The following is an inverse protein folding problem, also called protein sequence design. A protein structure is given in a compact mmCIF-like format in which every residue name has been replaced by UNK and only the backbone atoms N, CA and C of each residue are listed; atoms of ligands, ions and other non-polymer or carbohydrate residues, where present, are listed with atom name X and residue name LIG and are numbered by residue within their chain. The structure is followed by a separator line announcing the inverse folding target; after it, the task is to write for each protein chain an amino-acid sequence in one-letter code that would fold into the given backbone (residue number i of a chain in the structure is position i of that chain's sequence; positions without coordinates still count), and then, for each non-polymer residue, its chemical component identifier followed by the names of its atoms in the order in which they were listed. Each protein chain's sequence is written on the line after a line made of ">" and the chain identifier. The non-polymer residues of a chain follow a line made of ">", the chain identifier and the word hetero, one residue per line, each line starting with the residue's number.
data_IF_086424354410
#
_entry.id   IF_086424354410
#
_cell.length_a   1.000
_cell.length_b   1.000
_cell.length_c   1.000
_cell.angle_alpha   90.00
_cell.angle_beta   90.00
_cell.angle_gamma   90.00
#
_symmetry.space_group_name_H-M   'P 1'
#
loop_
_entity.id
_entity.type
_entity.pdbx_description
1 polymer ?
#
# COMPACT_ATOMS: atom_id res chain seq x y z
N UNK A 1 -5.85 -21.01 9.23
CA UNK A 1 -5.73 -21.64 7.97
C UNK A 1 -4.09 -22.33 7.80
N UNK A 2 -4.34 -23.26 6.90
CA UNK A 2 -3.09 -23.71 6.20
C UNK A 2 -2.82 -23.26 4.98
N UNK A 3 -2.66 -22.09 4.48
CA UNK A 3 -2.29 -21.48 3.24
C UNK A 3 -1.16 -21.72 2.30
N UNK A 4 -1.92 -23.07 1.25
CA UNK A 4 -1.21 -24.00 0.13
C UNK A 4 -1.41 -23.43 -1.38
N UNK A 5 0.05 -22.86 -1.60
CA UNK A 5 -0.06 -22.73 -3.03
C UNK A 5 1.30 -23.73 -4.32
N UNK A 6 0.66 -24.22 -4.73
CA UNK A 6 1.23 -25.05 -5.90
C UNK A 6 1.98 -24.18 -6.74
N UNK A 7 3.05 -24.42 -6.81
CA UNK A 7 3.78 -23.62 -7.56
C UNK A 7 4.91 -24.56 -8.89
N UNK A 8 5.68 -24.87 -10.19
CA UNK A 8 6.28 -25.13 -10.66
C UNK A 8 7.79 -24.30 -11.29
N UNK A 9 8.51 -25.30 -11.06
CA UNK A 9 9.86 -24.84 -11.89
C UNK A 9 9.47 -24.48 -13.76
N UNK A 10 10.11 -22.87 -13.14
CA UNK A 10 9.78 -22.49 -14.81
C UNK A 10 11.54 -22.09 -15.63
N UNK A 11 11.47 -22.09 -16.64
CA UNK A 11 12.73 -22.14 -17.50
C UNK A 11 13.12 -20.55 -17.49
N UNK A 12 13.87 -19.76 -17.35
CA UNK A 12 14.04 -18.07 -17.67
C UNK A 12 13.58 -17.73 -19.00
N UNK A 13 13.27 -18.24 -19.85
CA UNK A 13 12.66 -17.46 -21.39
C UNK A 13 11.54 -18.46 -21.58
N UNK A 14 10.98 -19.16 -20.56
CA UNK A 14 9.76 -19.55 -21.14
C UNK A 14 8.40 -18.83 -21.19
N UNK A 15 7.63 -18.54 -21.83
CA UNK A 15 5.88 -17.45 -21.92
C UNK A 15 5.57 -17.93 -21.56
N UNK A 16 5.07 -17.44 -20.22
CA UNK A 16 3.73 -17.94 -19.53
C UNK A 16 2.59 -17.53 -19.92
N UNK A 17 1.98 -18.18 -19.81
CA UNK A 17 0.28 -17.98 -20.06
C UNK A 17 -0.57 -17.21 -19.51
N UNK A 18 -1.80 -16.45 -20.15
CA UNK A 18 -2.35 -15.15 -19.40
C UNK A 18 -3.14 -15.65 -17.87
N UNK A 19 -3.20 -17.34 -17.53
CA UNK A 19 -3.40 -17.61 -16.49
C UNK A 19 -2.32 -18.31 -15.45
N UNK A 20 -1.01 -17.91 -15.91
CA UNK A 20 0.18 -18.09 -15.26
C UNK A 20 0.99 -16.79 -14.51
N UNK A 21 1.35 -16.83 -13.36
CA UNK A 21 1.75 -16.01 -12.81
C UNK A 21 3.84 -16.08 -12.52
N UNK A 22 4.49 -15.51 -12.73
CA UNK A 22 5.91 -15.28 -12.77
C UNK A 22 6.09 -15.16 -10.84
N UNK A 23 6.79 -16.10 -10.38
CA UNK A 23 7.40 -15.98 -9.08
C UNK A 23 8.94 -16.33 -8.80
N UNK A 24 9.97 -16.00 -8.02
CA UNK A 24 10.75 -16.41 -8.00
C UNK A 24 11.22 -16.60 -6.19
N UNK A 25 11.92 -18.06 -5.89
CA UNK A 25 12.03 -18.21 -4.76
C UNK A 25 13.05 -17.94 -4.07
N UNK A 26 13.42 -17.39 -3.49
CA UNK A 26 14.55 -17.27 -2.56
C UNK A 26 14.87 -17.23 -1.14
N UNK A 27 16.21 -17.36 -0.46
CA UNK A 27 16.21 -17.06 0.55
C UNK A 27 17.68 -17.69 0.82
N UNK A 28 18.44 -17.69 2.58
CA UNK A 28 19.42 -17.51 2.90
C UNK A 28 20.24 -19.12 2.40
N UNK A 29 19.50 -20.02 2.55
CA UNK A 29 20.00 -21.60 2.43
C UNK A 29 19.61 -22.48 0.79
N UNK A 30 18.73 -21.03 0.01
CA UNK A 30 18.00 -21.46 -1.38
C UNK A 30 18.99 -20.60 -2.18
N UNK A 31 19.23 -21.34 -3.20
CA UNK A 31 19.08 -20.62 -5.02
C UNK A 31 17.98 -20.19 -5.24
N UNK A 32 18.14 -18.99 -6.25
CA UNK A 32 16.95 -18.38 -6.94
C UNK A 32 16.49 -18.76 -7.54
N UNK A 33 14.99 -19.63 -7.35
CA UNK A 33 14.74 -20.82 -8.05
C UNK A 33 13.81 -19.89 -9.21
N UNK A 34 13.29 -19.78 -10.55
CA UNK A 34 12.60 -19.06 -11.17
C UNK A 34 11.16 -20.17 -11.13
N UNK A 35 9.92 -19.72 -11.00
CA UNK A 35 8.79 -20.33 -10.42
C UNK A 35 7.68 -19.73 -11.31
N UNK A 36 6.38 -21.18 -11.56
CA UNK A 36 5.32 -20.51 -12.03
C UNK A 36 4.18 -21.04 -11.25
N UNK A 37 3.34 -19.99 -11.30
CA UNK A 37 2.10 -20.60 -10.60
C UNK A 37 0.55 -19.83 -11.14
N UNK A 38 -0.17 -20.65 -10.70
CA UNK A 38 -1.44 -20.21 -10.81
C UNK A 38 -2.30 -18.88 -10.46
N UNK A 39 -2.53 -17.89 -11.38
CA UNK A 39 -3.00 -16.93 -11.37
C UNK A 39 -3.97 -16.60 -9.68
N UNK A 40 -5.17 -17.39 -10.59
CA UNK A 40 -6.60 -17.06 -9.83
C UNK A 40 -6.06 -17.78 -8.54
N UNK A 41 -5.20 -18.96 -8.38
CA UNK A 41 -5.26 -19.84 -6.93
C UNK A 41 -4.42 -18.55 -6.11
N UNK A 42 -3.11 -17.84 -6.80
CA UNK A 42 -2.42 -17.07 -5.75
C UNK A 42 -3.39 -15.55 -5.56
N UNK A 43 -4.28 -15.31 -6.49
CA UNK A 43 -4.77 -13.76 -6.17
C UNK A 43 -5.81 -14.28 -4.81
N UNK A 44 -6.53 -15.48 -4.77
CA UNK A 44 -7.60 -15.93 -3.95
C UNK A 44 -6.66 -16.07 -2.40
N UNK A 45 -5.61 -16.74 -2.25
CA UNK A 45 -5.00 -16.74 -1.29
C UNK A 45 -4.55 -15.24 -0.73
N UNK A 46 -3.88 -14.73 -1.60
CA UNK A 46 -3.03 -13.56 -1.25
C UNK A 46 -4.14 -12.28 -0.68
N UNK A 47 -5.89 -12.43 -1.24
CA UNK A 47 -6.57 -12.17 -0.73
C UNK A 47 -6.90 -12.14 0.55
N UNK A 48 -6.55 -13.31 0.98
CA UNK A 48 -6.54 -13.96 2.27
C UNK A 48 -5.38 -13.57 3.04
N UNK A 49 -4.44 -14.10 2.72
CA UNK A 49 -3.35 -14.05 3.80
C UNK A 49 -2.14 -12.67 3.94
N UNK A 50 -2.46 -12.08 2.41
CA UNK A 50 -1.86 -10.21 2.45
C UNK A 50 -0.23 -10.54 2.04
N UNK A 51 0.36 -9.78 2.48
CA UNK A 51 1.65 -9.70 2.31
C UNK A 51 2.49 -10.63 3.86
N UNK A 52 2.03 -10.25 5.12
CA UNK A 52 2.06 -10.80 6.37
C UNK A 52 2.41 -11.77 6.91
N UNK A 53 1.62 -13.04 6.26
CA UNK A 53 1.38 -14.26 5.88
C UNK A 53 2.33 -15.09 5.90
N UNK A 54 2.69 -16.27 6.80
CA UNK A 54 3.46 -17.65 6.08
C UNK A 54 2.19 -18.76 5.18
N UNK A 55 3.08 -18.62 4.00
CA UNK A 55 2.35 -19.68 2.67
C UNK A 55 3.21 -20.86 2.75
N UNK A 56 2.59 -22.06 2.70
CA UNK A 56 3.30 -23.41 2.21
C UNK A 56 3.19 -23.45 0.50
N UNK A 57 4.27 -23.07 0.37
CA UNK A 57 4.77 -23.68 -1.17
C UNK A 57 4.90 -25.08 -1.24
N UNK A 58 4.11 -25.44 -2.04
CA UNK A 58 4.69 -26.78 -2.45
C UNK A 58 5.36 -26.70 -4.43
N UNK A 59 6.24 -27.52 -3.83
CA UNK A 59 7.37 -27.44 -4.88
C UNK A 59 7.48 -28.96 -5.29
N UNK A 60 7.35 -29.71 -6.36
CA UNK A 60 7.49 -30.70 -6.21
C UNK A 60 7.36 -32.18 -5.76
N UNK A 61 6.48 -31.65 -4.61
CA UNK A 61 6.12 -32.65 -3.47
C UNK A 61 6.69 -32.28 -2.19
N UNK A 62 7.79 -31.26 -2.01
CA UNK A 62 8.10 -30.85 -0.86
C UNK A 62 7.48 -29.63 -0.43
N UNK A 63 7.23 -29.05 0.71
CA UNK A 63 6.47 -28.11 1.40
C UNK A 63 7.41 -26.85 2.08
N UNK A 64 7.44 -25.94 1.30
CA UNK A 64 8.53 -24.69 1.92
C UNK A 64 7.43 -23.80 2.64
N UNK A 65 7.93 -23.36 3.87
CA UNK A 65 7.15 -21.85 4.05
C UNK A 65 8.36 -20.45 3.76
N UNK A 66 7.43 -19.94 3.39
CA UNK A 66 7.89 -18.68 2.31
C UNK A 66 6.67 -17.81 2.90
N UNK A 67 7.63 -16.12 3.20
CA UNK A 67 6.78 -15.32 2.74
C UNK A 67 6.92 -14.50 1.99
N UNK A 68 5.99 -13.85 1.51
CA UNK A 68 5.63 -12.72 0.16
C UNK A 68 6.35 -11.59 0.26
N UNK A 69 7.64 -11.41 -0.36
CA UNK A 69 8.30 -10.23 -0.07
C UNK A 69 8.14 -9.03 -0.67
N UNK A 70 7.68 -9.47 -2.44
CA UNK A 70 7.10 -8.33 -2.88
C UNK A 70 6.67 -8.50 -3.87
N UNK A 71 5.71 -7.74 -4.54
CA UNK A 71 4.55 -8.09 -5.32
C UNK A 71 4.47 -6.88 -6.72
N UNK A 72 4.87 -7.51 -7.50
CA UNK A 72 4.96 -5.81 -8.73
C UNK A 72 3.62 -6.27 -9.16
N UNK A 73 2.58 -4.84 -9.25
CA UNK A 73 1.36 -4.85 -9.94
C UNK A 73 1.36 -4.36 -11.47
N UNK A 74 0.35 -4.36 -12.66
CA UNK A 74 0.35 -3.74 -13.56
C UNK A 74 -0.30 -2.52 -12.78
N UNK A 75 -0.06 -1.48 -12.99
CA UNK A 75 -0.75 0.06 -12.48
C UNK A 75 -2.24 -0.11 -13.45
N UNK A 76 -2.03 0.11 -14.41
CA UNK A 76 -2.95 -0.03 -15.68
C UNK A 76 -4.29 -1.26 -15.25
N UNK A 77 -3.88 -2.34 -15.36
CA UNK A 77 -4.78 -3.61 -15.44
C UNK A 77 -4.97 -3.84 -14.01
N UNK A 78 -4.03 -3.63 -12.93
CA UNK A 78 -4.43 -4.02 -11.54
C UNK A 78 -4.21 -5.20 -11.13
N UNK A 79 -3.41 -6.13 -12.43
CA UNK A 79 -2.84 -7.59 -12.54
C UNK A 79 -1.38 -7.84 -11.79
N UNK A 80 -1.26 -9.45 -11.18
CA UNK A 80 -0.40 -9.06 -10.52
C UNK A 80 0.75 -9.63 -12.24
N UNK A 81 2.24 -9.24 -12.09
CA UNK A 81 3.24 -9.34 -13.17
C UNK A 81 4.10 -9.95 -12.24
N UNK A 82 4.59 -9.89 -11.44
CA UNK A 82 5.50 -10.40 -10.52
C UNK A 82 5.87 -10.54 -9.14
N UNK A 83 5.98 -12.07 -8.64
CA UNK A 83 5.97 -12.23 -7.01
C UNK A 83 7.72 -12.59 -6.41
N UNK A 84 7.69 -11.85 -5.81
CA UNK A 84 9.29 -12.47 -4.70
C UNK A 84 8.58 -13.52 -3.48
N UNK A 85 9.28 -14.23 -3.51
CA UNK A 85 9.01 -15.15 -2.47
C UNK A 85 9.82 -15.72 -1.52
N UNK A 86 9.93 -15.00 -0.32
CA UNK A 86 11.28 -15.48 0.24
C UNK A 86 10.88 -16.84 0.99
N UNK A 87 11.48 -17.70 1.32
CA UNK A 87 12.17 -19.09 1.67
C UNK A 87 12.55 -18.24 3.40
N UNK A 88 11.77 -18.94 4.26
CA UNK A 88 12.05 -18.84 5.94
C UNK A 88 12.37 -19.55 6.43
N UNK A 89 13.03 -19.20 7.21
CA UNK A 89 13.48 -20.18 8.64
C UNK A 89 13.22 -19.85 9.74
N UNK A 90 11.99 -20.78 10.74
CA UNK A 90 11.40 -20.58 11.63
C UNK A 90 12.17 -19.85 13.09
N UNK A 91 13.65 -20.46 12.61
CA UNK A 91 14.42 -20.16 13.83
C UNK A 91 15.06 -18.40 13.60
N UNK A 92 14.70 -17.96 12.64
CA UNK A 92 15.61 -16.48 12.31
C UNK A 92 14.56 -15.67 12.32
N UNK A 93 15.03 -14.58 12.92
CA UNK A 93 14.30 -13.15 12.77
C UNK A 93 14.08 -12.75 11.08
N UNK A 94 12.74 -12.37 10.73
CA UNK A 94 12.67 -12.04 9.01
C UNK A 94 12.33 -10.37 9.02
N UNK A 95 12.95 -9.69 8.09
CA UNK A 95 11.86 -8.46 8.13
C UNK A 95 10.85 -7.94 7.06
N UNK A 96 9.72 -7.73 7.83
CA UNK A 96 8.56 -7.93 6.82
C UNK A 96 7.84 -6.93 7.08
N UNK A 97 7.04 -5.92 6.51
CA UNK A 97 5.99 -5.05 6.52
C UNK A 97 4.84 -5.22 6.39
N UNK A 98 3.58 -4.81 7.40
CA UNK A 98 2.66 -5.02 8.29
C UNK A 98 2.17 -3.65 7.99
N UNK A 99 0.31 -4.06 6.79
CA UNK A 99 0.00 -3.09 6.95
C UNK A 99 -1.05 -2.38 8.09
N UNK A 100 -1.25 -1.44 8.13
CA UNK A 100 -1.92 -0.67 8.85
C UNK A 100 -3.56 -0.90 8.94
N UNK A 101 -4.27 -1.52 10.16
CA UNK A 101 -5.79 -1.06 9.85
C UNK A 101 -6.52 0.08 10.68
N UNK A 102 -6.83 1.20 9.75
CA UNK A 102 -7.54 1.74 10.64
C UNK A 102 -8.81 1.68 11.42
N UNK A 103 -9.56 1.48 12.54
CA UNK A 103 -10.54 1.49 13.23
C UNK A 103 -10.85 2.65 13.71
N UNK A 104 -12.01 2.82 13.35
CA UNK A 104 -13.27 3.55 15.13
C UNK A 104 -13.25 5.18 14.11
N UNK A 105 -13.43 5.20 12.85
CA UNK A 105 -13.18 6.35 12.01
C UNK A 105 -14.94 7.06 12.70
N UNK A 106 -15.60 6.16 12.64
CA UNK A 106 -17.33 6.87 12.86
C UNK A 106 -16.93 7.19 14.27
N UNK A 107 -16.20 7.09 15.53
CA UNK A 107 -16.24 7.18 16.87
C UNK A 107 -15.29 8.47 16.88
N UNK A 108 -14.77 9.14 15.82
CA UNK A 108 -13.43 9.96 15.86
C UNK A 108 -14.40 11.85 15.59
N UNK A 109 -14.12 12.31 16.70
CA UNK A 109 -14.37 13.34 16.83
C UNK A 109 -14.21 14.83 15.78
N UNK A 110 -12.91 14.42 15.41
CA UNK A 110 -12.27 15.41 14.11
C UNK A 110 -12.80 15.22 13.60
N UNK A 111 -12.75 13.93 12.77
CA UNK A 111 -14.05 13.67 11.29
C UNK A 111 -15.40 13.94 11.16
N UNK A 112 -16.04 13.42 12.41
CA UNK A 112 -17.67 13.57 12.51
C UNK A 112 -18.06 14.73 12.52
N UNK A 113 -17.92 15.56 13.99
CA UNK A 113 -18.07 16.32 14.50
C UNK A 113 -17.12 17.94 13.58
N UNK A 114 -15.93 17.75 13.35
CA UNK A 114 -15.20 18.94 12.72
C UNK A 114 -14.97 19.07 11.26
N UNK A 115 -15.68 18.01 10.59
CA UNK A 115 -15.28 17.38 9.10
C UNK A 115 -14.20 17.52 8.76
N UNK A 116 -13.01 16.89 9.79
CA UNK A 116 -11.93 16.68 9.17
C UNK A 116 -11.66 15.60 8.04
N UNK A 117 -10.41 16.02 7.60
CA UNK A 117 -9.89 15.01 6.57
C UNK A 117 -9.15 14.27 7.20
N UNK A 118 -9.12 12.64 6.78
CA UNK A 118 -8.16 11.69 7.39
C UNK A 118 -6.90 11.76 6.72
N UNK A 119 -5.70 11.79 6.93
CA UNK A 119 -4.40 12.00 5.53
C UNK A 119 -3.55 10.59 6.45
N UNK A 120 -3.39 9.86 5.69
CA UNK A 120 -2.38 8.78 6.23
C UNK A 120 -0.79 9.08 5.23
N UNK A 121 -0.08 9.14 6.00
CA UNK A 121 1.51 9.19 6.08
C UNK A 121 1.76 8.22 5.81
N UNK A 122 1.73 7.12 6.53
CA UNK A 122 2.32 5.76 6.87
C UNK A 122 1.00 4.42 6.64
N UNK A 123 1.37 3.66 5.77
CA UNK A 123 0.48 2.74 5.33
C UNK A 123 1.02 1.42 5.72
N UNK A 124 2.02 0.84 6.12
CA UNK A 124 2.83 -0.33 6.12
C UNK A 124 3.66 0.10 7.14
N UNK A 125 4.47 -0.49 8.34
CA UNK A 125 5.00 -0.47 9.21
C UNK A 125 6.45 -1.85 9.26
N UNK A 126 7.69 -1.09 8.56
CA UNK A 126 8.76 -2.36 8.92
C UNK A 126 9.21 -2.82 10.39
N UNK A 127 8.65 -4.23 10.17
CA UNK A 127 9.24 -5.15 11.96
C UNK A 127 10.01 -5.95 11.07
N UNK A 128 10.99 -6.42 12.21
CA UNK A 128 11.54 -7.35 12.56
C UNK A 128 10.93 -8.40 13.66
N UNK A 129 10.62 -9.60 13.61
CA UNK A 129 10.09 -10.33 14.17
C UNK A 129 10.25 -11.94 13.82
N UNK A 130 10.32 -13.36 14.30
CA UNK A 130 10.39 -14.36 14.16
C UNK A 130 9.10 -15.23 13.06
N UNK A 131 9.18 -15.72 12.22
CA UNK A 131 8.20 -15.84 11.14
C UNK A 131 6.61 -16.58 12.12
N UNK A 132 6.97 -17.06 13.26
CA UNK A 132 5.74 -17.51 13.88
C UNK A 132 5.10 -15.99 14.75
N UNK A 133 5.43 -15.19 15.17
CA UNK A 133 5.12 -13.96 15.54
C UNK A 133 4.29 -13.11 14.70
N UNK A 134 4.20 -13.24 13.43
CA UNK A 134 3.90 -12.32 12.28
C UNK A 134 2.48 -12.38 12.11
N UNK A 135 2.11 -10.89 12.46
CA UNK A 135 0.37 -10.92 12.54
C UNK A 135 0.00 -10.34 11.39
N UNK A 136 -1.09 -10.31 10.81
CA UNK A 136 -1.83 -9.88 9.54
C UNK A 136 -1.70 -8.72 9.38
N UNK A 137 -1.94 -8.04 10.14
CA UNK A 137 -2.41 -6.24 10.60
C UNK A 137 -2.02 -5.53 11.62
N UNK A 138 -1.67 -4.62 11.50
CA UNK A 138 -1.51 -3.95 13.33
C UNK A 138 -2.92 -2.86 13.42
N UNK A 139 -4.07 -3.01 14.35
CA UNK A 139 -5.10 -1.95 14.14
C UNK A 139 -4.62 -0.62 14.57
N UNK A 140 -4.50 0.20 14.13
CA UNK A 140 -4.98 1.97 14.97
C UNK A 140 -6.21 2.36 15.19
N UNK A 141 -6.57 2.84 16.34
CA UNK A 141 -7.53 3.36 16.89
C UNK A 141 -8.00 4.71 16.83
N UNK A 142 -8.65 5.44 15.62
CA UNK A 142 -8.56 6.30 15.15
C UNK A 142 -9.38 7.24 15.89
N UNK A 143 -10.21 6.70 16.87
CA UNK A 143 -11.28 7.20 17.85
C UNK A 143 -10.91 8.38 18.83
N UNK A 144 -9.44 8.17 18.85
CA UNK A 144 -8.59 9.15 19.96
C UNK A 144 -8.53 10.79 19.44
N UNK A 145 -8.42 10.91 17.95
CA UNK A 145 -8.85 11.88 17.23
C UNK A 145 -9.19 12.59 17.59
N UNK A 146 -9.33 13.72 18.52
CA UNK A 146 -10.53 14.69 18.69
C UNK A 146 -10.35 16.08 18.76
N UNK A 147 -9.22 16.47 17.68
CA UNK A 147 -9.25 17.67 17.39
C UNK A 147 -8.79 17.57 15.53
N UNK A 148 -8.97 18.89 15.28
CA UNK A 148 -8.24 19.79 14.15
C UNK A 148 -6.54 19.29 14.16
N UNK A 149 -5.77 18.80 13.77
CA UNK A 149 -4.32 18.72 13.87
C UNK A 149 -3.90 17.78 15.00
N UNK A 150 -4.44 16.80 15.43
CA UNK A 150 -4.57 15.63 16.22
C UNK A 150 -3.42 14.43 14.87
N UNK A 151 -2.64 13.59 16.11
CA UNK A 151 -1.20 13.38 14.85
C UNK A 151 -1.86 12.05 16.15
N UNK A 152 -1.53 10.83 15.11
CA UNK A 152 -1.33 9.36 15.75
C UNK A 152 0.39 9.21 15.53
N UNK A 153 1.51 8.74 16.27
CA UNK A 153 2.69 7.92 15.89
C UNK A 153 2.67 6.59 16.45
N UNK A 154 3.74 6.45 15.76
CA UNK A 154 4.59 4.65 15.90
C UNK A 154 4.12 4.20 17.37
N UNK A 155 4.81 5.21 18.13
CA UNK A 155 4.83 4.85 19.38
C UNK A 155 3.21 4.52 20.39
N UNK A 156 2.14 5.31 19.11
CA UNK A 156 1.04 4.87 19.85
C UNK A 156 0.55 3.80 19.49
N UNK A 157 0.73 3.00 18.97
CA UNK A 157 0.20 1.81 18.03
C UNK A 157 0.76 0.62 18.89
N UNK A 158 -0.41 -0.15 18.98
CA UNK A 158 -0.23 -1.07 20.07
C UNK A 158 0.19 -2.87 19.66
N UNK A 159 1.25 -2.78 19.51
CA UNK A 159 2.41 -3.84 18.65
C UNK A 159 2.28 -5.10 19.88
N UNK A 160 2.06 -6.23 18.90
CA UNK A 160 2.25 -7.32 19.90
C UNK A 160 3.81 -7.91 20.74
N UNK A 161 3.87 -8.13 21.57
CA UNK A 161 5.10 -9.02 22.54
C UNK A 161 5.66 -9.91 20.84
N UNK A 162 7.18 -9.69 20.58
CA UNK A 162 7.72 -10.23 20.03
C UNK A 162 8.25 -9.38 18.39
N UNK A 163 7.33 -8.57 18.47
CA UNK A 163 7.61 -7.49 16.84
C UNK A 163 8.89 -6.49 17.70
N UNK A 164 9.49 -5.91 16.47
CA UNK A 164 10.92 -5.04 16.59
C UNK A 164 10.46 -4.04 15.46
N UNK A 165 9.96 -2.82 16.05
CA UNK A 165 9.97 -1.92 14.93
C UNK A 165 11.06 -1.48 14.32
N UNK A 166 11.29 -1.37 12.77
CA UNK A 166 12.63 -0.38 12.54
C UNK A 166 12.58 1.14 12.46
N UNK A 167 11.65 1.23 11.81
CA UNK A 167 10.92 2.99 12.03
C UNK A 167 11.04 3.69 12.96
N UNK A 168 11.48 4.50 13.35
CA UNK A 168 11.03 5.75 14.74
C UNK A 168 10.17 6.34 14.97
N UNK A 169 10.17 6.07 16.47
CA UNK A 169 8.66 5.83 17.52
C UNK A 169 8.11 7.53 16.83
N UNK A 170 8.80 8.45 16.73
CA UNK A 170 8.07 9.92 16.25
C UNK A 170 7.31 9.90 15.41
N UNK A 171 7.60 8.97 14.24
CA UNK A 171 6.81 9.56 12.81
C UNK A 171 5.79 9.19 12.51
N UNK A 172 5.17 10.39 12.25
CA UNK A 172 3.41 10.47 12.43
C UNK A 172 2.83 9.30 11.25
N UNK A 173 2.07 8.37 11.44
CA UNK A 173 1.00 7.82 11.19
C UNK A 173 0.17 8.06 10.43
N UNK A 174 -0.59 9.20 11.19
CA UNK A 174 -2.04 9.68 10.28
C UNK A 174 -1.94 11.11 10.97
N UNK A 175 -3.27 12.02 10.26
CA UNK A 175 -3.50 12.94 10.86
C UNK A 175 -4.66 13.59 10.32
N UNK A 176 -5.23 14.27 11.46
CA UNK A 176 -6.69 14.82 11.39
C UNK A 176 -6.62 16.16 10.58
N UNK A 177 -6.79 16.66 9.41
CA UNK A 177 -6.37 17.98 9.19
C UNK A 177 -7.43 18.58 8.29
N UNK A 178 -7.55 19.41 8.48
CA UNK A 178 -9.22 20.97 7.97
C UNK A 178 -9.29 20.34 6.43
N UNK A 179 -10.40 20.36 5.50
CA UNK A 179 -10.72 20.60 4.39
C UNK A 179 -10.07 21.60 4.50
N UNK A 180 -9.56 21.23 3.06
CA UNK A 180 -8.57 22.92 2.32
C UNK A 180 -10.10 23.38 1.65
N UNK A 181 -10.95 24.36 2.26
CA UNK A 181 -11.93 25.06 0.87
C UNK A 181 -10.82 25.69 -0.26
N UNK A 182 -10.99 25.11 -1.36
CA UNK A 182 -10.32 25.74 -2.78
C UNK A 182 -11.10 26.64 -2.72
N UNK A 183 -10.64 28.04 -1.87
CA UNK A 183 -11.56 29.16 -2.87
C UNK A 183 -11.30 29.27 -4.02
N UNK A 184 -12.45 28.85 -4.51
CA UNK A 184 -12.32 29.63 -6.28
C UNK A 184 -12.50 30.82 -5.90
N UNK A 185 -11.24 31.80 -6.46
CA UNK A 185 -11.64 32.99 -6.01
C UNK A 185 -11.93 32.71 -7.18
N UNK A 186 -13.47 33.62 -7.50
CA UNK A 186 -14.36 34.13 -8.36
C UNK A 186 -13.60 35.71 -8.48
N UNK A 187 -12.62 35.46 -9.50
CA UNK A 187 -12.33 36.90 -10.26
C UNK A 187 -13.66 37.82 -10.60
N UNK A 188 -14.23 38.54 -9.98
CA UNK A 188 -14.93 38.89 -10.36
C UNK A 188 -14.62 39.84 -11.57
N UNK A 189 -14.32 39.93 -12.38
CA UNK A 189 -14.18 40.98 -13.38
C UNK A 189 -15.20 41.82 -13.38
N UNK A 190 -14.91 43.18 -12.93
CA UNK A 190 -15.49 44.28 -12.75
C UNK A 190 -15.63 45.07 -14.69
N UNK A 191 -16.75 45.10 -14.86
CA UNK A 191 -16.93 45.63 -15.77
C UNK A 191 -17.43 47.03 -16.01
N UNK A 192 -16.04 47.95 -15.55
CA UNK A 192 -16.55 49.08 -15.79
C UNK A 192 -17.15 49.79 -17.45
N UNK A 193 -18.19 50.04 -17.33
CA UNK A 193 -18.57 50.64 -18.45
C UNK A 193 -18.53 51.69 -18.70
N UNK A 194 -17.53 52.96 -19.96
CA UNK A 194 -17.20 54.10 -19.76
C UNK A 194 -17.09 54.71 -21.40
N UNK A 195 -18.40 54.80 -21.81
CA UNK A 195 -18.83 55.43 -23.03
C UNK A 195 -17.56 56.46 -23.59
N UNK A 196 -17.80 56.35 -25.05
CA UNK A 196 -17.69 57.65 -25.89
C UNK A 196 -16.51 57.56 -26.76
N UNK A 197 -16.52 57.98 -28.21
CA UNK A 197 -15.97 59.09 -29.00
C UNK A 197 -14.92 58.17 -29.96
N UNK A 198 -15.72 58.00 -30.93
CA UNK A 198 -16.00 58.45 -32.63
C UNK A 198 -14.63 58.55 -33.81
N UNK A 199 -14.66 57.85 -34.38
CA UNK A 199 -14.36 58.07 -35.99
C UNK A 199 -13.09 58.56 -36.26
N UNK A 200 -12.50 57.65 -37.17
CA UNK A 200 -12.10 58.36 -38.50
C UNK A 200 -11.74 57.30 -39.45
N UNK A 201 -11.83 57.29 -40.33
CA UNK A 201 -11.34 56.72 -41.79
C UNK A 201 -9.37 56.58 -42.02
N UNK A 202 -9.19 55.57 -42.61
CA UNK A 202 -8.64 55.65 -44.09
C UNK A 202 -7.90 54.33 -43.69
N UNK A 203 -7.75 53.73 -44.82
CA UNK A 203 -7.10 53.51 -46.38
C UNK A 203 -5.44 53.09 -46.55
N UNK A 204 -5.64 52.29 -47.17
CA UNK A 204 -4.16 51.63 -48.17
C UNK A 204 -3.48 50.67 -47.78
N UNK A 205 -4.06 49.68 -48.41
CA UNK A 205 -3.25 49.47 -49.72
C UNK A 205 -1.64 48.83 -49.58
N UNK A 206 -1.61 47.31 -50.06
CA UNK A 206 -0.64 47.13 -50.66
C UNK A 206 0.78 46.08 -50.09
N UNK A 207 0.89 45.14 -49.72
CA UNK A 207 2.05 44.17 -50.85
C UNK A 207 1.85 42.68 -50.19
#
# INVERSE_FOLDING_TARGET
>A
MELKLSAEIREKKEKLNKDQLAAVLYGRDQESLSLKMNYNAFDKLFQEAGESNLISLSLGGEIFPVLVKAIQKDVIKGTYIHIDLYKVNMKEKVKAEIPLEFIGEDKSRALKELGGIFITNINEVAVECLPGDLVDHIEVDISSLSELGDVIRIEDLNVPAGIHLFQELHEIICVAEAPKQVEEAVTQVAVEAGSTGEATKTDGDKK
#
